data_IF_746681227104
#
_entry.id   IF_746681227104
#
_cell.length_a   1.000
_cell.length_b   1.000
_cell.length_c   1.000
_cell.angle_alpha   90.00
_cell.angle_beta   90.00
_cell.angle_gamma   90.00
#
_symmetry.space_group_name_H-M   'P 1'
#
loop_
_entity.id
_entity.type
_entity.pdbx_description
1 polymer ?
#
# COMPACT_ATOMS: atom_id res chain seq x y z
N UNK A 1 26.09 -18.50 19.04
CA UNK A 1 25.36 -18.70 18.09
C UNK A 1 23.93 -18.00 18.56
N UNK A 2 23.11 -18.07 19.60
CA UNK A 2 22.08 -17.16 19.83
C UNK A 2 22.38 -15.66 19.57
N UNK A 3 23.08 -15.16 20.07
CA UNK A 3 23.30 -13.30 19.48
C UNK A 3 23.28 -13.02 18.07
N UNK A 4 23.59 -13.54 17.36
CA UNK A 4 24.19 -14.02 15.90
C UNK A 4 22.35 -14.09 15.00
N UNK A 5 21.64 -14.76 15.54
CA UNK A 5 20.85 -15.19 15.21
C UNK A 5 19.18 -14.55 15.59
N UNK A 6 19.01 -13.86 16.50
CA UNK A 6 18.58 -12.84 16.89
C UNK A 6 19.01 -11.33 16.58
N UNK A 7 20.02 -11.24 15.25
CA UNK A 7 20.17 -9.81 15.02
C UNK A 7 19.50 -10.31 13.46
N UNK A 8 20.27 -11.34 12.90
CA UNK A 8 19.40 -11.61 11.57
C UNK A 8 17.97 -11.52 11.33
N UNK A 9 17.28 -12.16 12.32
CA UNK A 9 15.54 -12.58 12.28
C UNK A 9 15.06 -10.67 12.68
N UNK A 10 15.93 -10.01 13.24
CA UNK A 10 15.52 -8.42 13.09
C UNK A 10 16.06 -7.81 11.81
N UNK A 11 16.35 -7.69 11.34
CA UNK A 11 17.32 -7.65 9.83
C UNK A 11 16.11 -7.73 9.10
N UNK A 12 15.55 -9.37 8.68
CA UNK A 12 14.05 -9.61 7.70
C UNK A 12 13.28 -8.91 8.20
N UNK A 13 12.63 -8.82 9.68
CA UNK A 13 11.57 -8.05 10.25
C UNK A 13 11.56 -6.92 9.69
N UNK A 14 12.57 -6.13 9.71
CA UNK A 14 12.76 -4.00 9.15
C UNK A 14 12.82 -4.45 7.86
N UNK A 15 13.01 -5.60 6.96
CA UNK A 15 13.13 -5.33 5.50
C UNK A 15 11.86 -5.35 4.98
N UNK A 16 11.08 -6.45 5.79
CA UNK A 16 9.82 -6.66 5.21
C UNK A 16 9.19 -5.14 5.71
N UNK A 17 9.35 -4.61 6.72
CA UNK A 17 8.14 -3.75 7.62
C UNK A 17 8.82 -2.01 6.13
N UNK A 18 10.68 -2.21 6.16
CA UNK A 18 10.74 -1.12 4.94
C UNK A 18 10.09 -1.08 3.14
N UNK A 19 9.66 -2.07 3.17
CA UNK A 19 8.63 -2.68 1.70
C UNK A 19 7.53 -2.70 2.07
N UNK A 20 6.59 -2.59 3.04
CA UNK A 20 5.20 -2.49 3.19
C UNK A 20 5.47 -0.36 3.56
N UNK A 21 6.32 0.10 3.83
CA UNK A 21 6.14 2.12 3.73
C UNK A 21 6.27 1.81 2.30
N UNK A 22 7.74 1.57 1.85
CA UNK A 22 7.91 2.15 0.47
C UNK A 22 6.34 1.68 -0.59
N UNK A 23 6.27 0.41 -0.62
CA UNK A 23 5.00 0.08 -1.38
C UNK A 23 4.04 0.92 -0.95
N UNK A 24 3.23 0.97 0.17
CA UNK A 24 2.10 2.00 0.70
C UNK A 24 2.11 3.02 0.48
N UNK A 25 3.55 3.76 0.56
CA UNK A 25 3.79 5.12 0.62
C UNK A 25 3.23 5.61 -1.32
N UNK A 26 4.51 4.19 -2.01
CA UNK A 26 3.98 4.98 -3.56
C UNK A 26 2.78 4.63 -4.04
N UNK A 27 1.93 3.46 -3.60
CA UNK A 27 0.54 3.43 -3.67
C UNK A 27 -0.53 4.68 -3.48
N UNK A 28 -0.06 4.73 -2.72
CA UNK A 28 -1.10 6.14 -2.15
C UNK A 28 -0.52 7.66 -3.20
N UNK A 29 0.81 7.62 -3.45
CA UNK A 29 1.15 8.99 -4.40
C UNK A 29 0.68 9.06 -5.68
N UNK A 30 0.91 7.49 -6.28
CA UNK A 30 0.07 6.89 -7.71
C UNK A 30 -1.42 7.15 -7.39
N UNK A 31 -2.10 6.85 -6.55
CA UNK A 31 -3.49 7.39 -6.39
C UNK A 31 -3.51 8.52 -6.42
N UNK A 32 -3.10 9.64 -5.75
CA UNK A 32 -3.09 10.96 -5.54
C UNK A 32 -2.79 11.84 -6.80
N UNK A 33 -1.98 10.97 -7.56
CA UNK A 33 -1.97 11.94 -9.00
C UNK A 33 -3.13 10.89 -9.99
N UNK A 34 -3.10 10.19 -9.70
CA UNK A 34 -4.59 9.73 -10.36
C UNK A 34 -5.71 10.55 -10.14
N UNK A 35 -6.04 10.72 -9.06
CA UNK A 35 -7.03 11.50 -8.73
C UNK A 35 -6.96 13.15 -9.55
N UNK A 36 -5.59 13.58 -9.13
CA UNK A 36 -5.26 14.54 -9.51
C UNK A 36 -5.63 15.36 -11.32
N UNK A 37 -5.21 14.05 -11.99
CA UNK A 37 -5.19 13.69 -13.73
C UNK A 37 -7.06 13.74 -13.59
N UNK A 38 -7.97 13.36 -13.03
CA UNK A 38 -9.60 13.09 -13.07
C UNK A 38 -9.49 14.49 -13.23
N UNK A 39 -9.24 15.24 -12.12
CA UNK A 39 -10.00 16.79 -11.43
C UNK A 39 -9.55 17.59 -12.47
N UNK A 40 -8.60 16.93 -13.40
CA UNK A 40 -8.27 17.78 -14.72
C UNK A 40 -8.84 17.62 -16.24
N UNK A 41 -9.87 16.17 -16.11
CA UNK A 41 -10.67 15.27 -17.12
C UNK A 41 -9.71 14.12 -17.97
N UNK A 42 -8.46 13.91 -17.55
CA UNK A 42 -7.19 13.50 -17.73
C UNK A 42 -7.29 11.95 -17.56
N UNK A 43 -8.36 11.20 -17.85
CA UNK A 43 -9.25 10.36 -17.68
C UNK A 43 -7.99 8.90 -17.91
N UNK A 44 -7.66 9.33 -18.68
CA UNK A 44 -6.44 8.21 -19.42
C UNK A 44 -4.90 8.04 -18.20
N UNK A 45 -4.68 9.00 -18.07
CA UNK A 45 -4.02 9.18 -16.73
C UNK A 45 -4.14 8.76 -15.77
N UNK A 46 -5.62 9.31 -15.31
CA UNK A 46 -6.47 8.62 -14.00
C UNK A 46 -6.29 7.33 -14.20
N UNK A 47 -6.49 6.57 -15.15
CA UNK A 47 -6.66 5.08 -14.92
C UNK A 47 -5.51 4.37 -15.05
N UNK A 48 -4.06 4.63 -16.05
CA UNK A 48 -2.75 4.21 -15.68
C UNK A 48 -2.20 4.49 -14.45
N UNK A 49 -2.71 5.56 -13.63
CA UNK A 49 -2.30 5.88 -12.27
C UNK A 49 -2.89 5.16 -11.03
N UNK A 50 -3.81 4.97 -11.61
CA UNK A 50 -4.43 3.79 -10.37
C UNK A 50 -3.84 2.26 -10.64
N UNK A 51 -3.95 2.08 -11.60
CA UNK A 51 -3.04 0.70 -11.82
C UNK A 51 -1.73 0.62 -11.67
N UNK A 52 -1.22 1.23 -11.66
CA UNK A 52 0.15 1.78 -11.10
C UNK A 52 -0.25 1.59 -9.66
N UNK A 53 -1.07 2.27 -9.11
CA UNK A 53 -1.14 1.96 -7.14
C UNK A 53 -1.41 0.50 -7.02
N UNK A 54 -2.19 0.02 -7.80
CA UNK A 54 -2.93 -1.61 -7.21
C UNK A 54 -1.49 -2.53 -7.64
N UNK A 55 -0.86 -2.04 -8.70
CA UNK A 55 0.92 -3.03 -8.78
C UNK A 55 1.34 -2.66 -7.41
N UNK A 56 1.53 -1.41 -6.85
CA UNK A 56 2.26 -1.46 -5.80
C UNK A 56 1.68 -2.03 -4.39
N UNK A 57 0.31 -1.81 -4.47
CA UNK A 57 -0.56 -2.35 -3.56
C UNK A 57 -0.43 -4.00 -2.98
N UNK A 58 -0.32 -4.61 -4.56
CA UNK A 58 -0.46 -5.69 -4.74
C UNK A 58 1.19 -6.35 -4.18
N UNK A 59 2.09 -5.74 -4.36
CA UNK A 59 3.60 -5.94 -3.76
C UNK A 59 3.28 -6.07 -2.03
N UNK A 60 3.13 -4.72 -1.44
CA UNK A 60 2.64 -4.46 0.39
C UNK A 60 2.03 -5.62 0.52
N UNK A 61 0.65 -6.02 -0.11
CA UNK A 61 -0.20 -6.78 0.26
C UNK A 61 0.29 -8.26 0.28
N UNK A 62 1.01 -8.56 -0.59
CA UNK A 62 1.66 -10.03 -0.01
C UNK A 62 2.60 -10.32 0.85
N UNK A 63 3.22 -9.21 1.21
CA UNK A 63 3.76 -9.23 2.30
C UNK A 63 3.37 -9.45 4.10
N UNK A 64 2.16 -8.56 3.77
CA UNK A 64 1.67 -8.35 4.49
C UNK A 64 0.42 -9.30 5.11
N UNK A 65 0.05 -10.34 4.06
CA UNK A 65 -0.55 -11.73 4.01
C UNK A 65 0.30 -12.66 4.42
N UNK A 66 2.31 -12.41 4.33
CA UNK A 66 2.57 -13.86 4.62
C UNK A 66 2.76 -13.73 6.22
N UNK A 67 2.90 -12.26 6.60
CA UNK A 67 2.72 -12.03 8.37
C UNK A 67 2.03 -12.23 8.77
N UNK A 68 0.90 -12.17 8.66
CA UNK A 68 -0.34 -12.64 9.04
C UNK A 68 -0.77 -14.06 8.86
N UNK A 69 -0.17 -14.80 7.82
CA UNK A 69 -0.43 -16.39 7.95
C UNK A 69 0.19 -16.58 8.62
N UNK A 70 1.70 -16.03 8.76
CA UNK A 70 2.98 -17.03 9.78
C UNK A 70 2.22 -16.90 11.46
N UNK A 71 1.58 -15.74 11.61
CA UNK A 71 1.10 -15.46 13.07
C UNK A 71 0.00 -16.40 13.02
N UNK A 72 -0.74 -16.38 12.29
CA UNK A 72 -1.79 -17.55 12.53
C UNK A 72 -1.44 -18.94 12.49
N UNK A 73 0.19 -19.29 12.07
CA UNK A 73 0.37 -20.36 12.81
C UNK A 73 1.47 -20.54 13.65
N UNK A 74 1.31 -19.88 14.52
CA UNK A 74 2.09 -19.71 15.81
C UNK A 74 2.99 -19.13 15.82
N UNK A 75 3.55 -18.65 14.43
CA UNK A 75 4.97 -17.81 14.76
C UNK A 75 4.46 -16.39 14.83
N UNK A 76 4.50 -15.76 16.20
CA UNK A 76 4.41 -14.43 16.37
C UNK A 76 5.70 -13.38 16.10
N UNK A 77 4.69 -12.00 15.44
CA UNK A 77 6.18 -11.82 15.38
C UNK A 77 5.80 -10.13 15.90
N UNK A 78 7.87 -10.19 15.49
CA UNK A 78 7.61 -8.68 17.37
C UNK A 78 6.63 -7.15 17.22
N UNK A 79 5.87 -6.86 17.10
CA UNK A 79 5.15 -6.14 17.49
C UNK A 79 6.55 -4.36 17.78
N UNK A 80 6.79 -4.06 17.08
CA UNK A 80 7.40 -2.61 16.90
C UNK A 80 6.66 -1.19 16.45
N UNK A 81 6.57 -0.31 17.05
CA UNK A 81 6.56 0.64 16.32
C UNK A 81 6.60 1.07 14.67
N UNK A 82 7.67 0.78 14.55
CA UNK A 82 8.02 0.65 13.19
C UNK A 82 7.02 -0.61 12.06
N UNK A 83 6.88 -1.38 13.02
CA UNK A 83 6.34 -2.75 12.36
C UNK A 83 4.66 -1.91 11.95
N UNK A 84 4.01 -1.66 13.26
CA UNK A 84 2.80 -0.69 13.26
C UNK A 84 2.34 0.19 12.01
N UNK A 85 3.58 1.22 11.95
CA UNK A 85 3.88 2.14 10.80
C UNK A 85 3.92 1.53 9.43
N UNK A 86 4.42 0.33 9.26
CA UNK A 86 4.27 -0.45 7.81
C UNK A 86 3.13 -0.80 7.66
N UNK A 87 1.78 -1.41 8.93
CA UNK A 87 0.73 -2.13 8.66
C UNK A 87 -0.19 -0.70 8.19
N UNK A 88 0.37 0.52 9.10
CA UNK A 88 -0.38 1.44 8.74
C UNK A 88 -0.45 2.03 7.47
N UNK A 89 0.70 2.53 6.69
CA UNK A 89 0.88 2.58 5.38
C UNK A 89 -0.24 2.04 4.32
N UNK A 90 -0.01 0.87 4.33
CA UNK A 90 -0.44 -0.03 3.59
C UNK A 90 -2.21 0.14 3.72
N UNK A 91 -2.55 -0.25 4.56
CA UNK A 91 -4.28 -0.43 5.08
C UNK A 91 -4.49 1.37 4.62
N UNK A 92 -3.67 2.46 4.78
CA UNK A 92 -4.14 3.94 4.91
C UNK A 92 -4.62 3.96 3.04
N UNK A 93 -3.03 3.41 2.69
CA UNK A 93 -3.27 3.33 0.90
C UNK A 93 -4.26 2.42 0.00
N UNK A 94 -4.55 1.25 0.77
CA UNK A 94 -5.91 0.79 0.25
C UNK A 94 -6.98 1.64 0.74
N UNK A 95 -7.41 1.75 1.76
CA UNK A 95 -8.21 2.86 1.94
C UNK A 95 -8.44 3.75 1.21
N UNK A 96 -7.40 4.68 0.62
CA UNK A 96 -7.60 6.21 -0.21
C UNK A 96 -7.21 5.44 -1.31
N UNK A 97 -6.72 4.43 -1.88
CA UNK A 97 -6.99 3.96 -3.59
C UNK A 97 -8.31 3.60 -3.80
N UNK A 98 -9.24 2.74 -2.80
CA UNK A 98 -10.67 3.07 -3.15
C UNK A 98 -11.33 3.86 -3.05
N UNK A 99 -11.12 4.96 -2.32
CA UNK A 99 -11.89 6.44 -2.66
C UNK A 99 -11.43 7.16 -3.58
N UNK A 100 -10.06 6.96 -3.95
CA UNK A 100 -9.45 7.47 -5.24
C UNK A 100 -10.66 7.31 -6.12
N UNK A 101 -10.74 6.25 -6.22
CA UNK A 101 -11.57 5.27 -7.60
C UNK A 101 -12.82 5.73 -7.56
N UNK A 102 -13.93 5.50 -6.39
CA UNK A 102 -15.04 6.45 -6.61
C UNK A 102 -15.02 7.93 -7.35
N UNK A 103 -14.12 8.64 -6.48
CA UNK A 103 -13.99 10.19 -7.07
C UNK A 103 -13.62 10.12 -8.34
N UNK A 104 -12.92 9.31 -8.80
CA UNK A 104 -12.78 9.22 -10.56
C UNK A 104 -13.81 9.03 -11.10
N UNK A 105 -14.41 7.85 -10.70
CA UNK A 105 -15.69 7.93 -11.28
C UNK A 105 -16.58 8.71 -11.20
N UNK A 106 -16.74 9.28 -10.15
CA UNK A 106 -17.82 10.79 -9.94
C UNK A 106 -17.56 12.19 -10.82
N UNK A 107 -15.84 12.50 -11.16
CA UNK A 107 -15.44 13.05 -11.83
C UNK A 107 -15.78 13.00 -13.27
N UNK A 108 -15.73 11.50 -13.77
CA UNK A 108 -16.25 10.96 -15.09
C UNK A 108 -17.78 11.10 -15.65
N UNK A 109 -18.69 10.82 -14.04
CA UNK A 109 -19.99 11.85 -14.43
C UNK A 109 -20.30 13.06 -14.86
N UNK A 110 -19.81 13.75 -13.78
CA UNK A 110 -19.89 15.13 -13.85
C UNK A 110 -19.58 15.62 -15.60
N UNK A 111 -18.18 15.40 -15.93
CA UNK A 111 -18.27 15.62 -17.07
C UNK A 111 -18.60 15.55 -18.27
N UNK A 112 -19.52 14.19 -18.12
CA UNK A 112 -20.24 13.48 -19.29
C UNK A 112 -21.64 14.53 -19.04
N UNK A 113 -21.77 15.33 -18.34
CA UNK A 113 -23.53 16.40 -17.73
C UNK A 113 -22.80 17.34 -18.43
N UNK A 114 -21.49 18.10 -18.90
CA UNK A 114 -20.98 18.98 -19.41
C UNK A 114 -21.62 19.29 -21.01
#
# INVERSE_FOLDING_TARGET
MTEVKTLEENDQELQVVMQLIMFGGNAKSSAFEALRAAKTGDFSQADAKLKEADGFLSQAHNAQTAMLTDEANGKHAHVSLLMVHGQDHIMNAITFRDLAGELIDLYRRLDQQK
#
